data_IF_749554289552
#
_entry.id   IF_749554289552
#
_cell.length_a   1.000
_cell.length_b   1.000
_cell.length_c   1.000
_cell.angle_alpha   90.00
_cell.angle_beta   90.00
_cell.angle_gamma   90.00
#
_symmetry.space_group_name_H-M   'P 1'
#
loop_
_entity.id
_entity.type
_entity.pdbx_description
1 polymer ?
#
# COMPACT_ATOMS: atom_id res chain seq x y z
N UNK A 1 30.80 -8.06 -4.81
CA UNK A 1 29.62 -7.81 -5.72
C UNK A 1 28.26 -8.29 -5.60
N UNK A 2 27.47 -8.25 -4.94
CA UNK A 2 26.25 -8.78 -4.40
C UNK A 2 25.32 -8.57 -5.93
N UNK A 3 25.13 -9.54 -6.58
CA UNK A 3 24.69 -9.53 -8.17
C UNK A 3 23.38 -9.25 -8.02
N UNK A 4 22.44 -8.29 -8.84
CA UNK A 4 21.75 -7.88 -9.27
C UNK A 4 20.58 -9.07 -9.73
N UNK A 5 20.47 -10.35 -8.91
CA UNK A 5 19.70 -11.53 -9.25
C UNK A 5 18.48 -11.69 -8.57
N UNK A 6 18.55 -11.16 -7.02
CA UNK A 6 16.93 -11.06 -6.21
C UNK A 6 16.03 -10.46 -7.22
N UNK A 7 16.30 -9.58 -7.96
CA UNK A 7 14.98 -9.24 -8.89
C UNK A 7 14.68 -9.51 -10.30
N UNK A 8 15.04 -10.63 -10.67
CA UNK A 8 15.23 -11.39 -11.77
C UNK A 8 13.54 -12.14 -11.40
N UNK A 9 12.62 -12.40 -10.24
CA UNK A 9 11.59 -12.98 -10.19
C UNK A 9 11.05 -12.30 -10.69
N UNK A 10 11.05 -10.57 -11.00
CA UNK A 10 10.17 -9.59 -11.42
C UNK A 10 9.82 -10.20 -12.82
N UNK A 11 10.50 -10.72 -13.77
CA UNK A 11 10.47 -11.18 -14.81
C UNK A 11 9.81 -12.56 -15.19
N UNK A 12 9.76 -12.97 -13.92
CA UNK A 12 8.60 -14.82 -13.92
C UNK A 12 7.52 -14.73 -13.98
N UNK A 13 6.65 -15.44 -15.03
CA UNK A 13 5.19 -15.58 -14.54
C UNK A 13 5.16 -16.33 -13.19
N UNK A 14 4.25 -16.07 -13.08
CA UNK A 14 3.65 -17.17 -11.73
C UNK A 14 2.68 -18.88 -12.63
N UNK A 15 3.81 -19.74 -12.19
CA UNK A 15 3.01 -20.97 -12.51
C UNK A 15 1.35 -20.82 -12.67
N UNK A 16 0.47 -21.42 -13.61
CA UNK A 16 -0.80 -21.10 -14.11
C UNK A 16 -1.62 -21.98 -13.01
N UNK A 17 -1.00 -22.89 -12.14
CA UNK A 17 -1.95 -23.72 -11.04
C UNK A 17 -1.76 -22.62 -9.68
N UNK A 18 -0.59 -22.25 -9.55
CA UNK A 18 -0.77 -20.94 -8.21
C UNK A 18 -1.79 -19.97 -8.82
N UNK A 19 -1.08 -19.24 -10.09
CA UNK A 19 -1.97 -18.04 -10.32
C UNK A 19 -3.79 -18.57 -10.49
N UNK A 20 -3.98 -19.29 -10.88
CA UNK A 20 -5.67 -19.62 -11.00
C UNK A 20 -6.32 -19.97 -9.07
N UNK A 21 -5.88 -20.50 -8.33
CA UNK A 21 -5.65 -20.42 -7.10
C UNK A 21 -6.17 -19.44 -6.74
N UNK A 22 -4.83 -18.56 -6.83
CA UNK A 22 -4.95 -17.30 -6.27
C UNK A 22 -6.31 -16.21 -7.05
N UNK A 23 -6.67 -16.35 -7.78
CA UNK A 23 -6.74 -15.52 -8.74
C UNK A 23 -8.98 -16.25 -8.29
N UNK A 24 -9.03 -17.57 -7.95
CA UNK A 24 -10.48 -18.19 -7.00
C UNK A 24 -10.74 -17.87 -5.66
N UNK A 25 -9.54 -17.27 -4.97
CA UNK A 25 -9.34 -16.37 -3.77
C UNK A 25 -9.12 -18.63 -3.01
N UNK A 26 -8.40 -19.10 -3.74
CA UNK A 26 -8.24 -20.26 -2.63
C UNK A 26 -6.67 -19.87 -2.19
N UNK A 27 -6.90 -19.42 -1.34
CA UNK A 27 -5.14 -19.02 -1.08
C UNK A 27 -5.00 -19.63 -0.07
N UNK A 28 -4.94 -20.77 0.68
CA UNK A 28 -4.40 -21.48 1.31
C UNK A 28 -4.15 -22.96 0.65
N UNK A 29 -5.04 -23.07 -0.23
CA UNK A 29 -4.33 -23.89 -1.27
C UNK A 29 -3.41 -23.58 -2.06
N UNK A 30 -3.00 -22.55 -2.90
CA UNK A 30 -1.88 -21.34 -3.18
C UNK A 30 -0.69 -21.53 -2.02
N UNK A 31 -1.14 -21.42 -1.02
CA UNK A 31 0.09 -21.19 -0.19
C UNK A 31 0.31 -22.59 -0.02
N UNK A 32 -0.42 -23.64 0.41
CA UNK A 32 0.28 -25.08 0.02
C UNK A 32 0.67 -25.82 -1.21
N UNK A 33 0.63 -24.96 -1.80
CA UNK A 33 1.44 -25.59 -3.75
C UNK A 33 2.45 -24.68 -3.70
N UNK A 34 2.93 -23.52 -3.35
CA UNK A 34 4.07 -22.60 -3.42
C UNK A 34 4.81 -23.73 -2.03
N UNK A 35 4.43 -23.62 -0.98
CA UNK A 35 5.25 -25.13 -0.18
C UNK A 35 6.07 -26.15 -0.73
N UNK A 36 5.36 -26.52 -1.28
CA UNK A 36 5.32 -27.93 -1.56
C UNK A 36 6.53 -28.01 -2.58
N UNK A 37 6.10 -26.71 -3.81
CA UNK A 37 6.94 -26.36 -4.70
C UNK A 37 8.61 -25.96 -4.38
N UNK A 38 8.48 -24.77 -3.33
CA UNK A 38 9.67 -24.44 -2.61
C UNK A 38 10.27 -25.61 -2.27
N UNK A 39 10.04 -26.53 -1.70
CA UNK A 39 10.91 -28.26 -1.22
C UNK A 39 11.47 -28.89 -2.30
N UNK A 40 11.20 -28.61 -3.19
CA UNK A 40 12.23 -29.00 -4.61
C UNK A 40 13.21 -28.43 -4.87
N UNK A 41 14.32 -29.39 -4.46
CA UNK A 41 15.88 -28.83 -4.61
C UNK A 41 16.16 -28.46 -6.11
N UNK A 42 15.54 -28.51 -6.93
CA UNK A 42 15.74 -28.71 -8.07
C UNK A 42 14.81 -27.40 -8.84
N UNK A 43 14.50 -27.03 -8.08
CA UNK A 43 13.60 -25.77 -8.24
C UNK A 43 14.47 -24.81 -8.81
N UNK A 44 14.36 -23.67 -9.63
CA UNK A 44 15.55 -22.98 -10.48
C UNK A 44 15.16 -21.65 -9.20
N UNK A 45 16.60 -20.65 -8.91
CA UNK A 45 16.33 -19.84 -8.22
C UNK A 45 15.74 -18.53 -8.33
N UNK A 46 15.56 -18.26 -9.81
CA UNK A 46 14.43 -17.48 -9.99
C UNK A 46 13.07 -17.10 -9.77
N UNK A 47 12.41 -18.80 -10.36
CA UNK A 47 11.42 -19.08 -9.31
C UNK A 47 11.14 -19.41 -7.75
N UNK A 48 12.05 -19.86 -7.53
CA UNK A 48 11.81 -20.00 -5.80
C UNK A 48 12.07 -18.83 -5.16
N UNK A 49 12.46 -17.40 -5.66
CA UNK A 49 12.23 -16.12 -5.39
C UNK A 49 10.93 -15.67 -5.73
N UNK A 50 10.50 -15.39 -6.86
CA UNK A 50 9.06 -15.64 -7.46
C UNK A 50 8.11 -16.21 -6.43
N UNK A 51 8.10 -17.41 -6.09
CA UNK A 51 7.05 -17.82 -5.10
C UNK A 51 7.39 -18.22 -3.71
N UNK A 52 8.75 -17.36 -3.29
CA UNK A 52 8.46 -16.73 -1.87
C UNK A 52 8.07 -15.30 -1.80
N UNK A 53 8.16 -14.56 -2.96
CA UNK A 53 7.65 -13.31 -3.05
C UNK A 53 6.08 -13.36 -2.76
N UNK A 54 5.47 -14.20 -3.77
CA UNK A 54 3.87 -14.57 -3.94
C UNK A 54 3.41 -14.79 -2.47
N UNK A 55 4.23 -15.91 -2.11
CA UNK A 55 3.80 -16.53 -0.72
C UNK A 55 3.37 -15.52 0.39
N UNK A 56 4.31 -14.59 0.19
CA UNK A 56 3.92 -13.56 1.35
C UNK A 56 3.11 -12.28 1.12
N UNK A 57 2.66 -12.12 -0.14
CA UNK A 57 1.48 -11.44 -0.89
C UNK A 57 0.79 -12.14 -0.63
N UNK A 58 0.17 -13.40 -0.70
CA UNK A 58 -0.84 -13.91 -0.30
C UNK A 58 -1.61 -14.06 1.04
N UNK A 59 -0.28 -14.85 1.90
CA UNK A 59 -0.33 -14.65 3.70
C UNK A 59 -0.74 -13.01 3.88
N UNK A 60 -0.75 -12.18 3.01
CA UNK A 60 -1.24 -10.38 3.71
C UNK A 60 -2.31 -10.33 2.96
N UNK A 61 -2.70 -10.64 2.52
CA UNK A 61 -4.39 -10.33 1.68
C UNK A 61 -5.30 -10.30 2.87
N UNK A 62 -5.29 -11.63 3.83
CA UNK A 62 -6.76 -11.21 4.46
C UNK A 62 -6.13 -9.93 5.54
N UNK A 63 -5.23 -9.36 5.64
CA UNK A 63 -4.92 -8.59 6.38
C UNK A 63 -5.16 -7.24 5.94
N UNK A 64 -5.36 -6.96 4.45
CA UNK A 64 -5.55 -5.89 3.53
C UNK A 64 -7.30 -5.84 3.10
N UNK A 65 -7.82 -7.09 3.55
CA UNK A 65 -9.74 -7.36 3.08
C UNK A 65 -10.15 -7.99 4.61
N UNK A 66 -10.08 -7.42 5.62
CA UNK A 66 -10.22 -7.91 6.98
C UNK A 66 -11.65 -8.26 6.73
N UNK A 67 -13.08 -7.66 6.16
CA UNK A 67 -14.12 -7.55 6.72
C UNK A 67 -15.56 -8.24 6.13
N UNK A 68 -15.99 -8.84 6.82
CA UNK A 68 -17.11 -9.25 6.19
C UNK A 68 -18.28 -8.79 5.97
N UNK A 69 -19.04 -9.01 4.96
CA UNK A 69 -20.26 -8.39 4.54
C UNK A 69 -21.02 -7.57 5.85
N UNK A 70 -21.03 -8.48 6.73
CA UNK A 70 -21.62 -7.74 7.90
C UNK A 70 -21.03 -6.69 8.61
N UNK A 71 -19.59 -6.95 8.90
CA UNK A 71 -18.75 -6.23 9.56
C UNK A 71 -19.01 -4.80 8.57
N UNK A 72 -18.77 -4.65 7.34
CA UNK A 72 -18.72 -3.74 6.66
C UNK A 72 -20.25 -2.63 6.84
N UNK A 73 -21.23 -3.33 6.69
CA UNK A 73 -22.69 -2.80 7.18
C UNK A 73 -22.37 -1.91 8.13
N UNK A 74 -22.23 -2.77 9.54
CA UNK A 74 -21.85 -2.28 10.52
C UNK A 74 -20.87 -0.85 10.72
N UNK A 75 -20.00 -0.95 10.11
CA UNK A 75 -19.00 -0.02 10.28
C UNK A 75 -19.54 1.49 9.12
N UNK A 76 -20.77 0.81 8.20
CA UNK A 76 -20.86 1.89 7.42
C UNK A 76 -22.35 2.29 8.44
N UNK A 77 -23.06 1.79 8.75
CA UNK A 77 -24.60 2.09 9.64
C UNK A 77 -24.05 2.69 11.68
N UNK A 78 -22.79 2.76 11.43
CA UNK A 78 -21.99 3.52 12.62
C UNK A 78 -22.19 5.02 12.24
N UNK A 79 -22.02 5.63 11.23
CA UNK A 79 -21.61 6.92 10.55
C UNK A 79 -23.08 7.30 9.43
N UNK A 80 -23.94 6.27 9.10
CA UNK A 80 -25.24 6.39 8.05
C UNK A 80 -26.17 5.51 8.77
N UNK A 81 -27.01 5.62 9.65
CA UNK A 81 -28.00 4.66 10.56
C UNK A 81 -28.64 3.95 9.61
N UNK A 82 -29.67 4.53 8.94
CA UNK A 82 -30.08 4.60 8.14
C UNK A 82 -29.74 3.28 6.53
N UNK A 83 -28.61 3.48 6.42
CA UNK A 83 -27.81 2.65 5.19
C UNK A 83 -28.41 1.26 4.90
N UNK A 84 -28.82 0.98 3.88
CA UNK A 84 -29.82 -0.54 3.61
C UNK A 84 -29.16 -1.15 2.86
N UNK A 85 -29.07 -2.34 3.01
CA UNK A 85 -28.56 -3.95 2.43
C UNK A 85 -28.60 -3.69 0.33
N UNK A 86 -29.88 -3.04 -0.34
CA UNK A 86 -29.97 -2.69 -1.20
C UNK A 86 -29.03 -1.80 -1.71
N UNK A 87 -29.08 -1.04 -1.15
CA UNK A 87 -27.78 0.21 -1.19
C UNK A 87 -26.28 -0.62 -1.44
N UNK A 88 -25.95 -1.43 -0.12
CA UNK A 88 -24.78 -1.99 -0.40
C UNK A 88 -24.39 -2.86 -1.30
N UNK A 89 -25.33 -3.21 -2.00
CA UNK A 89 -25.32 -4.34 -3.21
C UNK A 89 -25.00 -3.55 -4.52
N UNK A 90 -25.82 -2.51 -4.47
CA UNK A 90 -25.88 -1.57 -5.47
C UNK A 90 -24.22 -0.89 -5.63
N UNK A 91 -23.50 -0.73 -4.44
CA UNK A 91 -22.43 -0.04 -4.42
C UNK A 91 -20.98 -1.16 -4.54
N UNK A 92 -21.70 -2.57 -4.40
CA UNK A 92 -20.59 -3.77 -4.83
C UNK A 92 -20.75 -3.89 -6.43
N UNK A 93 -22.02 -4.06 -6.89
CA UNK A 93 -22.13 -4.03 -7.70
C UNK A 93 -21.94 -2.93 -9.16
N UNK A 94 -21.44 -1.35 -8.92
CA UNK A 94 -20.60 -0.78 -9.41
C UNK A 94 -19.27 -0.53 -9.35
N UNK A 95 -18.79 -1.43 -8.35
CA UNK A 95 -17.04 -2.19 -7.69
C UNK A 95 -16.59 -0.65 -6.78
N UNK A 96 -17.59 0.00 -6.58
CA UNK A 96 -17.26 1.02 -5.07
C UNK A 96 -16.71 0.53 -4.16
N UNK A 97 -17.57 -0.31 -3.73
CA UNK A 97 -17.03 -1.45 -2.46
C UNK A 97 -16.47 -2.38 -3.17
N UNK A 98 -14.50 -2.85 -2.71
CA UNK A 98 -14.09 -3.35 -3.60
C UNK A 98 -13.88 -4.70 -1.96
N UNK A 99 -13.76 -5.74 -3.00
CA UNK A 99 -13.74 -7.31 -2.35
C UNK A 99 -13.53 -8.19 -3.09
N UNK A 100 -13.68 -9.28 -2.23
CA UNK A 100 -12.44 -10.61 -2.89
C UNK A 100 -12.71 -11.79 -2.22
N UNK A 101 -12.49 -12.91 -2.66
CA UNK A 101 -12.77 -13.98 -2.19
C UNK A 101 -11.31 -14.75 -1.24
N UNK A 102 -11.58 -14.70 0.12
CA UNK A 102 -10.52 -15.51 0.64
C UNK A 102 -11.34 -16.74 1.36
N UNK A 103 -10.40 -17.77 0.96
CA UNK A 103 -10.70 -19.00 0.46
C UNK A 103 -12.27 -19.64 1.06
N UNK A 104 -12.84 -19.29 -0.07
CA UNK A 104 -14.50 -19.41 -0.16
C UNK A 104 -15.46 -18.00 0.77
N UNK A 105 -15.04 -17.65 1.19
CA UNK A 105 -14.99 -15.98 2.23
C UNK A 105 -15.38 -14.92 1.36
N UNK A 106 -16.43 -14.29 1.12
CA UNK A 106 -16.65 -12.98 1.05
C UNK A 106 -15.92 -11.78 1.90
N UNK A 107 -14.51 -10.81 1.07
CA UNK A 107 -13.91 -10.27 2.25
C UNK A 107 -13.44 -8.64 1.46
N UNK A 108 -14.14 -8.07 2.32
CA UNK A 108 -14.36 -5.97 1.96
C UNK A 108 -12.92 -5.98 2.27
N UNK A 109 -12.26 -4.76 1.57
CA UNK A 109 -11.58 -4.09 1.52
C UNK A 109 -10.90 -3.30 2.49
N UNK A 110 -10.12 -3.37 4.04
CA UNK A 110 -9.74 -2.60 4.87
C UNK A 110 -10.59 -1.19 4.78
N UNK A 111 -9.80 -0.21 3.69
CA UNK A 111 -9.93 1.02 3.15
C UNK A 111 -11.33 1.58 2.42
N UNK A 112 -12.03 0.77 2.44
CA UNK A 112 -13.17 0.60 1.50
C UNK A 112 -14.30 2.05 1.95
N UNK A 113 -14.63 2.32 3.40
CA UNK A 113 -14.82 3.31 3.74
C UNK A 113 -14.96 4.69 3.21
N UNK A 114 -13.23 4.87 3.17
CA UNK A 114 -12.54 6.20 2.97
C UNK A 114 -12.40 6.05 1.84
N UNK A 115 -12.46 5.41 0.70
CA UNK A 115 -12.73 5.06 -0.56
C UNK A 115 -14.15 5.65 -0.89
N UNK A 116 -15.05 5.18 -0.45
CA UNK A 116 -16.46 5.47 -0.83
C UNK A 116 -16.00 7.24 -0.46
N UNK A 117 -15.63 7.56 0.47
CA UNK A 117 -15.79 8.99 0.78
C UNK A 117 -15.06 9.95 0.11
N UNK A 118 -14.48 9.83 -0.89
CA UNK A 118 -13.25 9.98 -1.60
C UNK A 118 -14.11 10.44 -3.05
N UNK A 119 -14.62 8.67 -3.68
CA UNK A 119 -14.96 8.77 -4.20
C UNK A 119 -16.06 9.26 -4.86
N UNK A 120 -17.16 9.49 -3.58
CA UNK A 120 -19.08 9.68 -3.60
C UNK A 120 -19.08 10.30 -2.74
N UNK A 121 -19.32 12.11 -3.39
CA UNK A 121 -19.88 12.85 -3.06
C UNK A 121 -21.10 12.48 -2.18
N UNK A 122 -21.82 11.81 -2.65
CA UNK A 122 -23.14 11.84 -1.64
C UNK A 122 -23.10 10.93 -1.05
N UNK A 123 -22.44 10.19 -0.65
CA UNK A 123 -22.16 8.99 0.55
C UNK A 123 -21.25 9.69 1.49
N UNK A 124 -20.20 10.64 1.11
CA UNK A 124 -19.56 11.12 1.80
C UNK A 124 -20.50 12.59 2.68
N UNK A 125 -21.70 13.47 1.77
CA UNK A 125 -22.42 13.91 2.75
C UNK A 125 -23.41 13.37 3.83
N UNK A 126 -23.81 11.99 3.25
CA UNK A 126 -24.47 11.47 4.58
C UNK A 126 -23.81 11.39 5.46
N UNK A 127 -22.52 11.09 5.75
CA UNK A 127 -21.64 10.83 7.15
C UNK A 127 -21.80 12.14 7.87
N UNK A 128 -21.52 12.83 6.83
CA UNK A 128 -21.18 14.41 7.82
C UNK A 128 -22.52 14.94 8.70
N UNK A 129 -23.62 14.26 8.43
CA UNK A 129 -24.84 14.75 8.85
C UNK A 129 -25.32 14.20 10.46
N UNK A 130 -24.13 12.75 9.99
CA UNK A 130 -24.38 11.94 11.43
C UNK A 130 -23.55 12.21 12.40
N UNK A 131 -22.71 13.26 12.90
CA UNK A 131 -21.79 13.34 13.80
C UNK A 131 -21.87 13.81 14.96
N UNK A 132 -23.14 15.18 14.82
CA UNK A 132 -23.14 15.98 15.79
C UNK A 132 -24.33 17.18 15.70
N UNK A 133 -24.87 16.89 14.77
CA UNK A 133 -26.26 17.84 14.40
C UNK A 133 -25.14 19.58 14.32
N UNK A 134 -23.87 19.60 14.34
CA UNK A 134 -23.16 20.40 14.22
C UNK A 134 -22.64 20.06 12.75
N UNK A 135 -22.26 21.50 11.91
CA UNK A 135 -22.00 21.46 10.53
C UNK A 135 -20.67 22.08 10.41
N UNK A 136 -20.06 20.55 10.75
CA UNK A 136 -18.80 20.28 10.33
C UNK A 136 -18.64 19.69 9.17
N UNK A 137 -19.33 19.83 8.14
CA UNK A 137 -19.54 19.34 6.93
C UNK A 137 -18.43 20.66 5.81
N UNK A 138 -18.48 21.95 6.45
CA UNK A 138 -17.83 22.78 5.61
C UNK A 138 -17.15 23.35 5.77
N UNK A 139 -15.95 22.76 6.58
CA UNK A 139 -14.50 23.25 6.68
C UNK A 139 -13.78 21.73 5.81
N UNK A 140 -13.74 21.82 4.99
CA UNK A 140 -12.81 20.65 4.05
C UNK A 140 -11.63 20.08 4.58
N UNK A 141 -11.28 19.61 4.73
CA UNK A 141 -9.63 19.23 5.64
C UNK A 141 -8.88 19.86 4.68
N UNK A 142 -7.61 20.38 5.86
CA UNK A 142 -6.56 21.49 4.64
C UNK A 142 -6.48 21.18 3.62
N UNK A 143 -6.11 19.32 3.38
CA UNK A 143 -6.17 18.69 1.94
C UNK A 143 -6.73 18.76 1.00
N UNK A 144 -8.42 19.34 1.03
CA UNK A 144 -9.32 19.93 0.20
C UNK A 144 -9.25 21.20 -0.41
N UNK A 145 -8.81 22.00 1.15
CA UNK A 145 -8.77 23.30 0.38
C UNK A 145 -7.50 23.11 -0.25
N UNK A 146 -6.53 22.81 -0.14
CA UNK A 146 -5.29 23.13 -1.54
C UNK A 146 -5.40 22.15 -2.40
N UNK A 147 -6.42 20.71 -2.75
CA UNK A 147 -6.56 20.42 -3.96
C UNK A 147 -7.95 21.14 -4.28
N UNK A 148 -8.78 21.84 -3.86
CA UNK A 148 -9.77 22.91 -4.37
C UNK A 148 -8.99 24.23 -5.38
N UNK A 149 -8.46 24.98 -4.34
CA UNK A 149 -7.33 25.44 -5.01
C UNK A 149 -6.42 25.31 -6.34
N UNK A 150 -5.88 24.03 -5.92
CA UNK A 150 -4.90 23.45 -7.49
C UNK A 150 -6.12 23.31 -8.46
N UNK A 151 -7.35 22.64 -8.38
CA UNK A 151 -7.95 22.76 -9.59
C UNK A 151 -8.24 23.86 -9.82
N UNK A 152 -8.67 24.83 -9.33
CA UNK A 152 -9.07 26.33 -9.76
C UNK A 152 -7.55 26.59 -10.57
N UNK A 153 -6.29 26.84 -9.79
CA UNK A 153 -5.11 27.57 -11.05
C UNK A 153 -5.00 26.58 -11.69
N UNK A 154 -5.89 25.31 -12.10
CA UNK A 154 -5.10 24.73 -13.42
C UNK A 154 -6.45 24.77 -14.23
N UNK A 155 -7.63 25.16 -13.83
CA UNK A 155 -8.55 25.40 -14.56
C UNK A 155 -8.48 26.94 -15.63
N UNK A 156 -7.61 28.04 -14.62
CA UNK A 156 -7.29 28.99 -15.06
C UNK A 156 -6.15 29.28 -16.12
N UNK A 157 -5.34 28.13 -15.92
CA UNK A 157 -3.54 28.58 -16.02
C UNK A 157 -3.22 27.67 -16.96
N UNK A 158 -3.98 26.46 -17.37
CA UNK A 158 -3.95 25.08 -17.86
C UNK A 158 -2.79 24.46 -17.10
N UNK A 159 -2.28 24.46 -16.10
CA UNK A 159 -1.03 23.99 -15.77
C UNK A 159 -0.62 24.55 -13.71
N UNK A 160 -0.28 23.45 -13.34
CA UNK A 160 0.27 24.11 -12.05
C UNK A 160 1.66 23.16 -11.57
N UNK A 161 2.41 23.82 -11.21
CA UNK A 161 3.39 23.94 -10.84
C UNK A 161 4.08 23.62 -9.02
N UNK A 162 4.73 22.34 -8.94
CA UNK A 162 4.45 22.69 -7.57
C UNK A 162 6.35 21.85 -7.27
N UNK A 163 7.18 22.41 -6.27
CA UNK A 163 8.05 21.66 -5.50
C UNK A 163 8.09 20.87 -4.54
N UNK A 164 8.25 19.78 -4.35
CA UNK A 164 7.79 18.86 -3.56
C UNK A 164 9.77 18.54 -3.09
N UNK A 165 9.38 18.72 -1.45
CA UNK A 165 10.83 17.85 -1.07
C UNK A 165 10.05 17.05 -0.06
N UNK A 166 10.82 15.88 0.04
CA UNK A 166 10.36 14.75 0.71
C UNK A 166 11.52 14.99 1.47
N UNK A 167 11.21 13.92 2.80
CA UNK A 167 12.28 14.36 4.15
C UNK A 167 11.38 12.74 4.88
N UNK A 168 12.22 11.38 4.40
CA UNK A 168 11.70 9.81 5.10
C UNK A 168 12.80 9.98 5.97
N UNK A 169 12.13 8.92 7.01
CA UNK A 169 13.07 8.39 8.32
C UNK A 169 12.71 7.38 8.56
N UNK A 170 13.35 6.49 8.98
CA UNK A 170 13.30 4.83 8.93
C UNK A 170 14.21 5.05 10.68
N UNK A 171 13.27 4.28 11.67
CA UNK A 171 13.32 3.55 12.95
C UNK A 171 13.79 2.29 12.74
N UNK A 172 14.71 1.54 13.11
CA UNK A 172 14.81 0.26 13.80
C UNK A 172 14.69 0.05 15.42
N UNK A 173 13.76 -0.88 15.24
CA UNK A 173 13.75 -1.27 16.75
C UNK A 173 15.07 -1.47 17.20
N UNK A 174 15.13 -1.42 18.63
CA UNK A 174 16.96 -1.62 19.08
C UNK A 174 16.88 -2.91 19.73
N UNK A 175 15.52 -3.66 19.39
CA UNK A 175 15.58 -5.23 19.65
C UNK A 175 16.01 -6.07 18.48
N UNK A 176 15.59 -5.61 17.54
CA UNK A 176 15.82 -6.09 16.09
C UNK A 176 17.76 -5.78 15.38
N UNK A 177 17.86 -5.21 16.14
CA UNK A 177 19.71 -4.90 16.20
C UNK A 177 20.82 -5.84 16.56
N UNK A 178 21.34 -6.41 15.92
CA UNK A 178 22.16 -7.19 16.00
C UNK A 178 23.73 -6.32 15.65
N UNK A 179 24.84 -6.72 16.30
CA UNK A 179 26.39 -5.96 15.89
C UNK A 179 26.70 -6.23 14.13
N UNK A 180 26.33 -7.11 13.79
CA UNK A 180 26.67 -7.87 12.72
C UNK A 180 25.62 -7.57 11.41
N UNK A 181 24.16 -7.01 11.64
CA UNK A 181 23.31 -6.51 10.60
C UNK A 181 23.85 -5.95 9.99
N UNK A 182 23.69 -5.60 8.63
CA UNK A 182 23.50 -4.85 7.69
C UNK A 182 22.03 -4.78 7.56
N UNK A 183 21.12 -2.97 7.29
CA UNK A 183 20.43 -2.55 7.40
C UNK A 183 20.53 -2.30 5.71
N UNK A 184 19.29 -2.36 4.60
CA UNK A 184 19.15 -1.94 3.28
C UNK A 184 17.97 -1.34 3.30
N UNK A 185 17.95 0.04 3.75
CA UNK A 185 17.21 0.85 3.16
C UNK A 185 16.58 1.48 1.49
N UNK A 186 15.52 0.93 0.77
CA UNK A 186 15.15 1.48 -0.35
C UNK A 186 14.33 2.48 -0.32
N UNK A 187 14.89 3.56 -0.95
CA UNK A 187 14.05 4.74 -1.27
C UNK A 187 13.24 4.87 -2.04
N UNK A 188 12.35 4.92 -2.59
CA UNK A 188 11.42 5.24 -4.05
C UNK A 188 12.25 7.17 -4.40
N UNK A 189 12.74 6.76 -5.55
CA UNK A 189 13.82 7.86 -6.13
C UNK A 189 12.63 8.22 -7.33
N UNK A 190 12.07 9.51 -7.07
CA UNK A 190 10.99 9.70 -8.37
C UNK A 190 12.11 10.21 -9.82
N UNK A 191 11.51 8.83 -10.78
CA UNK A 191 12.38 9.45 -12.02
C UNK A 191 11.96 10.85 -13.19
N UNK A 192 12.53 11.34 -13.58
CA UNK A 192 12.31 12.03 -14.60
C UNK A 192 11.36 11.88 -15.50
N UNK A 193 10.07 12.81 -16.37
CA UNK A 193 9.21 12.45 -16.62
C UNK A 193 8.60 13.56 -17.10
N UNK A 194 7.69 13.31 -18.06
CA UNK A 194 7.32 14.77 -19.04
C UNK A 194 6.38 15.63 -18.02
N UNK A 195 5.92 15.17 -17.02
CA UNK A 195 5.15 15.85 -16.36
C UNK A 195 6.07 16.33 -15.00
N UNK A 196 7.18 16.00 -15.12
CA UNK A 196 8.36 16.72 -14.32
C UNK A 196 9.26 16.31 -14.32
N UNK A 197 10.09 17.25 -13.90
CA UNK A 197 11.67 17.86 -14.28
C UNK A 197 12.04 17.57 -12.19
N UNK A 198 13.45 17.00 -12.50
CA UNK A 198 14.33 16.77 -11.44
C UNK A 198 14.94 18.53 -11.36
N UNK A 199 15.11 19.20 -10.75
CA UNK A 199 16.00 20.13 -10.73
C UNK A 199 16.79 20.16 -9.05
N UNK A 200 18.30 20.06 -9.78
CA UNK A 200 18.98 19.99 -8.61
C UNK A 200 19.79 18.09 -8.13
N UNK A 201 20.57 18.21 -8.22
CA UNK A 201 21.23 16.75 -7.36
C UNK A 201 21.49 16.97 -6.06
N UNK A 202 21.13 17.10 -5.18
CA UNK A 202 21.20 17.08 -3.89
C UNK A 202 21.72 15.54 -3.65
N UNK A 203 22.75 15.35 -3.04
CA UNK A 203 23.14 14.02 -2.15
C UNK A 203 22.23 13.62 -1.14
N UNK A 204 21.59 12.53 -1.27
CA UNK A 204 21.51 12.13 -0.27
C UNK A 204 22.04 12.00 1.06
N UNK A 205 22.13 12.68 1.98
CA UNK A 205 22.63 12.55 3.06
C UNK A 205 21.80 11.83 4.44
N UNK A 206 22.50 10.91 4.53
CA UNK A 206 22.14 9.62 5.12
C UNK A 206 22.64 10.41 6.82
N UNK A 207 21.80 10.92 7.77
CA UNK A 207 22.26 11.82 9.28
C UNK A 207 21.84 9.97 9.83
N UNK A 208 22.90 8.97 10.29
CA UNK A 208 22.75 7.96 11.58
C UNK A 208 22.63 9.45 12.93
N UNK A 209 21.34 8.93 13.45
CA UNK A 209 21.39 9.52 15.18
C UNK A 209 21.96 8.27 15.39
N UNK A 210 22.99 8.21 16.05
CA UNK A 210 23.17 7.10 17.58
C UNK A 210 22.95 7.78 18.56
N UNK A 211 21.88 6.67 19.22
CA UNK A 211 21.38 7.05 20.44
C UNK A 211 22.80 6.60 21.40
N UNK A 212 23.22 7.78 22.67
CA UNK A 212 24.57 7.32 23.38
C UNK A 212 23.92 5.82 23.91
N UNK A 213 24.41 4.98 23.81
CA UNK A 213 25.22 4.01 24.22
C UNK A 213 26.84 3.40 23.61
N UNK A 214 27.58 3.96 24.51
CA UNK A 214 28.73 3.22 24.45
C UNK A 214 29.26 2.35 23.66
N UNK A 215 29.93 1.74 22.48
CA UNK A 215 30.68 0.55 22.16
C UNK A 215 30.58 0.61 20.25
N UNK A 216 31.95 0.75 19.96
CA UNK A 216 31.93 0.25 18.39
C UNK A 216 31.77 1.34 17.24
N UNK A 217 32.81 1.17 16.70
CA UNK A 217 32.75 1.60 15.06
C UNK A 217 32.04 0.84 14.16
N UNK A 218 30.79 1.03 13.60
CA UNK A 218 30.53 0.54 12.54
C UNK A 218 30.68 1.40 10.98
N UNK A 219 30.68 1.23 10.43
CA UNK A 219 31.51 2.42 8.88
C UNK A 219 30.39 2.20 7.91
N UNK A 220 28.94 2.74 7.20
CA UNK A 220 28.37 3.00 6.53
C UNK A 220 28.80 3.34 5.40
N UNK A 221 29.08 2.25 4.37
CA UNK A 221 29.29 2.87 2.91
C UNK A 221 27.86 3.00 2.39
N UNK A 222 27.77 4.55 1.96
CA UNK A 222 26.65 5.21 0.87
C UNK A 222 27.61 4.61 -0.48
N UNK A 223 27.22 3.76 -1.13
CA UNK A 223 27.47 3.22 -3.06
C UNK A 223 26.66 4.67 -3.76
N UNK A 224 27.43 5.54 -3.94
CA UNK A 224 27.31 6.10 -5.34
C UNK A 224 27.09 5.08 -6.70
N UNK A 225 26.28 5.40 -7.67
CA UNK A 225 26.09 5.12 -9.00
C UNK A 225 25.76 5.99 -9.95
N UNK A 226 26.51 6.12 -10.71
CA UNK A 226 26.42 7.27 -12.01
C UNK A 226 25.29 7.11 -12.82
#
# INVERSE_FOLDING_TARGET
MIENNLLSYLNIGLPEDILRMKLHGDFDGAVRLIDRKLSDPALPDPLRYCLMAEREMILRMPSDYPFTREDALKKIRTRIPDFTEDEFDHYLSIGQIRWIYVNGEMRIFDRFFESMCKSMPDFRKRTAVTLDGSESAGKGSRGDLRLNRAMEIMKEKGSLSNRIRIRASVKVKDSAFTPEMFVRVHLPIPAACDQRAISGSNPFFLKTQRSHRKTHRSALYAGKRL
#
